data_IF_640222719282
#
_entry.id   IF_640222719282
#
_cell.length_a   1.000
_cell.length_b   1.000
_cell.length_c   1.000
_cell.angle_alpha   90.00
_cell.angle_beta   90.00
_cell.angle_gamma   90.00
#
_symmetry.space_group_name_H-M   'P 1'
#
loop_
_entity.id
_entity.type
_entity.pdbx_description
1 polymer ?
#
# COMPACT_ATOMS: atom_id res chain seq x y z
N UNK A 1 82.60 29.14 18.64
CA UNK A 1 82.58 30.39 18.20
C UNK A 1 81.12 30.64 18.03
N UNK A 2 80.36 31.55 18.24
CA UNK A 2 79.45 32.45 17.78
C UNK A 2 78.17 31.76 17.72
N UNK A 3 77.42 31.68 18.45
CA UNK A 3 76.11 32.03 18.90
C UNK A 3 75.14 33.06 18.27
N UNK A 4 74.13 32.38 17.37
CA UNK A 4 73.10 33.17 16.52
C UNK A 4 71.60 32.78 16.95
N UNK A 5 70.75 33.84 17.87
CA UNK A 5 69.71 33.05 18.00
C UNK A 5 68.65 33.72 16.83
N UNK A 6 67.68 32.73 16.69
CA UNK A 6 66.55 33.25 15.60
C UNK A 6 65.76 33.12 16.41
N UNK A 7 64.85 34.61 16.47
CA UNK A 7 63.31 34.73 16.92
C UNK A 7 62.39 34.15 16.19
N UNK A 8 61.64 33.23 16.46
CA UNK A 8 60.66 32.78 16.15
C UNK A 8 59.46 33.55 16.59
N UNK A 9 58.77 34.51 15.48
CA UNK A 9 57.59 35.23 15.30
C UNK A 9 56.48 34.43 15.54
N UNK A 10 56.02 33.79 16.76
CA UNK A 10 54.57 33.48 16.61
C UNK A 10 53.32 34.45 16.19
N UNK A 11 52.64 34.44 14.82
CA UNK A 11 51.56 34.98 14.60
C UNK A 11 50.30 34.46 15.48
N UNK A 12 49.58 34.99 16.15
CA UNK A 12 48.20 34.19 16.93
C UNK A 12 47.12 34.96 15.47
N UNK A 13 46.98 33.47 15.15
CA UNK A 13 45.65 33.76 14.10
C UNK A 13 44.50 33.98 14.71
N UNK A 14 43.95 35.28 15.33
CA UNK A 14 42.70 34.84 16.07
C UNK A 14 41.41 35.00 15.30
N UNK A 15 40.75 33.81 14.49
CA UNK A 15 39.50 33.27 14.70
C UNK A 15 38.29 34.16 15.16
N UNK A 16 38.00 35.07 14.65
CA UNK A 16 36.75 35.92 15.23
C UNK A 16 35.46 35.03 14.58
N UNK A 17 35.28 34.20 15.43
CA UNK A 17 33.86 33.29 14.76
C UNK A 17 32.83 34.65 15.06
N UNK A 18 32.14 34.96 14.03
CA UNK A 18 31.02 35.71 13.67
C UNK A 18 29.90 34.62 14.08
N UNK A 19 29.18 34.76 14.99
CA UNK A 19 27.75 33.58 14.81
C UNK A 19 27.05 34.32 14.51
N UNK A 20 26.89 33.52 12.66
CA UNK A 20 26.23 33.74 11.81
C UNK A 20 24.84 33.50 12.72
N UNK A 21 23.87 34.11 12.84
CA UNK A 21 22.71 34.38 13.36
C UNK A 21 22.01 33.68 12.03
N UNK A 22 21.63 32.67 12.71
CA UNK A 22 20.41 32.11 11.78
C UNK A 22 19.05 33.11 11.55
N UNK A 23 19.34 33.33 10.18
CA UNK A 23 18.07 35.15 10.07
C UNK A 23 16.78 34.00 10.45
N UNK A 24 15.61 34.73 11.33
CA UNK A 24 14.50 33.73 11.75
C UNK A 24 14.20 33.77 9.66
N UNK A 25 13.24 32.66 9.57
CA UNK A 25 12.60 32.60 8.35
C UNK A 25 11.15 33.52 8.07
N UNK A 26 11.43 34.23 6.82
CA UNK A 26 10.10 35.41 7.06
C UNK A 26 8.97 34.32 5.97
N UNK A 27 7.73 34.89 6.22
CA UNK A 27 6.60 34.97 6.00
C UNK A 27 6.38 35.62 4.60
N UNK A 28 6.60 34.72 3.09
CA UNK A 28 6.17 35.11 2.02
C UNK A 28 4.93 35.06 1.86
N UNK A 29 3.67 34.12 2.45
CA UNK A 29 1.97 34.38 1.42
C UNK A 29 1.37 33.22 2.79
N UNK A 30 0.36 33.41 3.03
CA UNK A 30 -0.90 32.46 3.66
C UNK A 30 -2.12 32.57 2.91
N UNK A 31 -1.83 30.89 2.55
CA UNK A 31 -3.51 30.70 1.18
C UNK A 31 -4.19 29.42 2.16
N UNK A 32 -5.13 29.44 2.02
CA UNK A 32 -5.60 28.25 2.25
C UNK A 32 -6.52 27.57 0.98
N UNK A 33 -6.73 26.27 0.87
CA UNK A 33 -7.98 25.51 -0.28
C UNK A 33 -9.13 24.54 0.65
N UNK A 34 -10.11 24.37 0.15
CA UNK A 34 -11.08 23.58 0.83
C UNK A 34 -11.66 22.72 -0.24
N UNK A 35 -11.68 21.63 0.17
CA UNK A 35 -12.02 20.37 -0.31
C UNK A 35 -13.35 19.74 0.36
N UNK A 36 -14.04 18.71 0.50
CA UNK A 36 -14.77 17.77 0.76
C UNK A 36 -14.57 17.05 1.99
N UNK A 37 -13.41 16.71 2.01
CA UNK A 37 -12.72 16.34 3.33
C UNK A 37 -12.13 16.84 4.16
N UNK A 38 -11.49 18.36 3.57
CA UNK A 38 -10.05 19.18 4.24
C UNK A 38 -10.36 20.16 3.81
N UNK A 39 -9.99 21.28 4.76
CA UNK A 39 -9.55 22.65 4.79
C UNK A 39 -8.15 22.10 5.00
N UNK A 40 -7.27 22.93 4.40
CA UNK A 40 -5.52 22.69 3.69
C UNK A 40 -5.38 24.34 4.46
N UNK A 41 -4.32 25.14 5.35
CA UNK A 41 -3.52 25.58 5.15
C UNK A 41 -2.48 26.18 4.72
N UNK A 42 -1.94 26.55 4.47
CA UNK A 42 -0.38 26.89 3.77
C UNK A 42 0.11 28.03 4.14
N UNK A 43 1.46 28.04 5.15
CA UNK A 43 1.85 29.23 4.97
C UNK A 43 3.58 28.70 4.19
N UNK A 44 3.79 29.77 3.41
CA UNK A 44 4.70 29.64 2.29
C UNK A 44 5.98 30.53 3.10
N UNK A 45 7.38 30.22 3.08
CA UNK A 45 8.41 30.31 3.75
C UNK A 45 9.56 30.55 3.01
N UNK A 46 10.53 31.71 3.10
CA UNK A 46 11.54 31.80 2.60
C UNK A 46 12.63 30.90 2.75
N UNK A 47 12.95 30.58 4.54
CA UNK A 47 13.57 29.50 5.28
C UNK A 47 13.10 28.51 5.72
N UNK A 48 13.83 27.33 6.27
CA UNK A 48 13.56 26.42 6.76
C UNK A 48 12.65 26.92 8.03
N UNK A 49 11.31 26.22 8.66
CA UNK A 49 10.88 26.30 9.91
C UNK A 49 10.75 25.30 10.90
N UNK A 50 10.48 25.29 12.30
CA UNK A 50 10.05 24.18 13.16
C UNK A 50 9.27 25.14 14.06
N UNK A 51 8.40 24.24 14.02
CA UNK A 51 7.11 24.72 14.97
C UNK A 51 6.68 23.60 16.02
N UNK A 52 6.10 24.63 16.89
CA UNK A 52 5.43 23.81 17.89
C UNK A 52 3.85 23.68 17.99
N UNK A 53 2.84 22.85 18.30
CA UNK A 53 1.98 22.72 19.03
C UNK A 53 1.52 23.29 19.96
N UNK A 54 1.40 24.56 20.31
CA UNK A 54 0.88 25.38 21.49
C UNK A 54 -0.11 25.47 22.37
N UNK A 55 -1.31 24.39 21.69
CA UNK A 55 -2.54 24.96 22.23
C UNK A 55 -3.82 23.91 20.66
N UNK A 56 -3.85 22.78 21.70
CA UNK A 56 -4.83 21.93 20.93
C UNK A 56 -6.43 21.70 21.63
N UNK A 57 -7.63 22.36 21.19
CA UNK A 57 -8.68 22.15 22.05
C UNK A 57 -9.58 21.85 20.86
N UNK A 58 -10.90 21.84 21.87
CA UNK A 58 -12.35 21.62 20.82
C UNK A 58 -12.72 23.09 19.49
N UNK A 59 -12.34 23.71 20.01
CA UNK A 59 -12.50 25.54 19.50
C UNK A 59 -11.63 26.10 19.49
N UNK A 60 -10.14 26.12 19.63
CA UNK A 60 -9.04 26.20 19.09
C UNK A 60 -7.33 25.60 18.83
N UNK A 61 -7.04 25.57 17.81
CA UNK A 61 -5.80 25.05 16.86
C UNK A 61 -4.88 26.31 16.82
N UNK A 62 -3.45 26.20 17.80
CA UNK A 62 -2.66 27.38 17.72
C UNK A 62 -0.79 26.61 17.43
N UNK A 63 -0.53 27.09 16.50
CA UNK A 63 0.87 26.56 16.20
C UNK A 63 1.49 27.71 15.90
N UNK A 64 2.97 27.63 17.02
CA UNK A 64 3.75 28.49 16.65
C UNK A 64 5.31 27.92 16.33
N UNK A 65 5.88 29.15 15.24
CA UNK A 65 7.03 28.62 14.67
C UNK A 65 8.04 29.44 14.23
N UNK A 66 9.12 29.15 14.33
CA UNK A 66 10.00 30.52 14.10
C UNK A 66 10.60 31.31 12.96
N UNK A 67 9.46 31.94 12.38
CA UNK A 67 9.09 32.93 11.01
C UNK A 67 8.82 33.91 11.74
N UNK A 68 9.30 35.15 11.07
CA UNK A 68 8.52 36.37 11.07
C UNK A 68 7.36 36.56 10.04
N UNK A 69 6.51 37.40 10.12
CA UNK A 69 5.34 37.98 9.33
C UNK A 69 5.25 39.48 10.04
N UNK A 70 5.09 40.11 8.84
CA UNK A 70 5.53 41.81 8.91
C UNK A 70 4.10 42.34 9.57
N UNK A 71 3.04 41.75 9.47
CA UNK A 71 1.48 41.90 9.70
C UNK A 71 0.84 40.89 9.85
N UNK A 72 -0.24 41.11 11.06
CA UNK A 72 -1.30 40.12 11.49
C UNK A 72 -2.23 39.94 10.16
N UNK A 73 -2.22 38.77 9.75
CA UNK A 73 -2.87 38.23 8.63
C UNK A 73 -4.17 37.67 8.61
N UNK A 74 -5.09 38.04 8.23
CA UNK A 74 -6.33 37.30 8.56
C UNK A 74 -6.90 36.71 7.79
N UNK A 75 -6.85 35.59 7.68
CA UNK A 75 -7.60 34.36 6.42
C UNK A 75 -9.13 34.95 6.65
N UNK A 76 -10.04 35.24 5.02
CA UNK A 76 -11.51 35.51 4.75
C UNK A 76 -12.13 33.75 4.82
N UNK A 77 -11.46 32.87 5.33
CA UNK A 77 -12.44 31.18 4.86
C UNK A 77 -13.48 31.12 5.57
N UNK A 78 -14.31 30.99 4.75
CA UNK A 78 -15.35 30.46 5.31
C UNK A 78 -15.90 29.19 4.87
N UNK A 79 -15.92 28.73 5.87
CA UNK A 79 -16.16 26.82 6.51
C UNK A 79 -17.14 26.86 7.48
N UNK A 80 -17.56 26.03 7.62
CA UNK A 80 -18.75 25.36 8.63
C UNK A 80 -18.24 24.75 10.20
N UNK A 81 -16.39 24.14 9.77
CA UNK A 81 -15.89 23.84 11.24
C UNK A 81 -14.84 24.95 11.18
N UNK A 82 -14.54 25.83 10.47
CA UNK A 82 -13.96 27.00 10.61
C UNK A 82 -14.28 28.06 10.63
N UNK A 83 -13.97 29.00 11.97
CA UNK A 83 -15.03 30.54 12.68
C UNK A 83 -13.70 31.05 12.27
N UNK A 84 -12.62 31.46 11.99
CA UNK A 84 -11.68 32.11 11.69
C UNK A 84 -10.10 31.51 11.78
N UNK A 85 -9.14 32.41 10.66
CA UNK A 85 -7.70 31.57 10.72
C UNK A 85 -6.98 33.21 10.86
N UNK A 86 -6.10 33.40 11.51
CA UNK A 86 -4.79 34.05 11.31
C UNK A 86 -3.49 33.75 11.69
N UNK A 87 -2.56 34.89 10.65
CA UNK A 87 -0.71 34.74 11.44
C UNK A 87 -1.20 36.06 12.20
N UNK A 88 -0.79 35.84 13.39
CA UNK A 88 0.24 36.66 14.85
C UNK A 88 1.09 36.77 14.93
N UNK A 89 2.23 37.99 15.12
CA UNK A 89 3.32 38.38 15.66
C UNK A 89 3.36 37.83 16.80
N UNK A 90 4.29 36.93 17.35
CA UNK A 90 4.45 36.86 18.77
C UNK A 90 5.79 36.86 18.97
N UNK A 91 6.30 38.12 19.77
CA UNK A 91 8.08 38.36 19.28
C UNK A 91 9.40 38.06 17.93
N UNK A 92 10.11 36.96 18.10
CA UNK A 92 10.30 36.85 17.11
C UNK A 92 9.82 35.35 16.13
N UNK A 93 8.36 35.08 16.98
CA UNK A 93 7.87 33.79 16.10
C UNK A 93 6.57 34.26 15.64
N UNK A 94 6.05 33.53 14.58
CA UNK A 94 4.60 33.61 14.49
C UNK A 94 3.39 32.33 14.69
N UNK A 95 2.62 32.77 15.20
CA UNK A 95 1.63 32.10 15.19
C UNK A 95 0.48 31.56 14.44
N UNK A 96 0.28 30.75 13.75
CA UNK A 96 -1.30 30.55 13.10
C UNK A 96 -1.91 29.50 14.05
N UNK A 97 -3.12 31.27 14.54
CA UNK A 97 -4.03 30.05 14.98
C UNK A 97 -5.49 30.08 14.35
N UNK A 98 -5.85 28.86 14.58
CA UNK A 98 -7.47 28.66 13.79
C UNK A 98 -8.34 28.19 15.12
N UNK A 99 -9.45 29.29 14.81
CA UNK A 99 -10.89 28.99 15.83
C UNK A 99 -12.02 28.62 14.91
N UNK A 100 -12.20 27.39 15.63
CA UNK A 100 -13.13 25.95 15.41
C UNK A 100 -14.45 26.16 15.98
N UNK A 101 -15.53 25.95 14.74
CA UNK A 101 -17.03 25.88 15.36
C UNK A 101 -17.44 24.38 16.12
N UNK A 102 -16.09 23.39 15.23
CA UNK A 102 -16.59 22.32 16.18
C UNK A 102 -15.23 21.50 16.10
N UNK A 103 -15.20 20.58 17.23
CA UNK A 103 -13.92 19.88 17.33
C UNK A 103 -13.70 19.27 15.93
N UNK A 104 -12.37 19.57 15.15
CA UNK A 104 -11.94 18.59 14.32
C UNK A 104 -10.61 18.35 14.40
N UNK A 105 -10.50 17.07 13.41
CA UNK A 105 -8.55 16.19 13.62
C UNK A 105 -7.98 17.11 12.51
N UNK A 106 -6.71 17.11 13.16
CA UNK A 106 -5.50 17.64 12.45
C UNK A 106 -4.29 16.86 12.18
N UNK A 107 -3.69 17.60 11.02
CA UNK A 107 -2.46 17.41 10.75
C UNK A 107 -1.45 18.47 10.35
N UNK A 108 -0.26 18.55 10.93
CA UNK A 108 0.82 19.24 10.58
C UNK A 108 1.70 18.58 10.04
N UNK A 109 2.16 19.57 9.21
CA UNK A 109 3.63 18.85 8.37
C UNK A 109 4.28 19.89 7.60
N UNK A 110 5.67 19.98 7.20
CA UNK A 110 6.90 20.79 6.87
C UNK A 110 7.01 20.18 5.47
N UNK A 111 7.12 20.65 4.18
CA UNK A 111 7.17 20.63 3.28
C UNK A 111 8.40 20.95 2.39
N UNK A 112 9.31 21.14 2.38
CA UNK A 112 10.71 21.71 1.30
C UNK A 112 10.65 21.74 -0.22
N UNK A 113 11.19 22.34 -0.65
CA UNK A 113 11.10 22.73 -2.08
C UNK A 113 10.10 23.61 -2.34
N UNK A 114 9.62 24.24 -2.46
CA UNK A 114 9.57 25.60 -1.31
C UNK A 114 9.00 24.95 -0.05
N UNK A 115 9.73 26.14 1.13
CA UNK A 115 9.58 25.45 2.19
C UNK A 115 8.13 26.10 2.71
N UNK A 116 7.41 25.13 2.90
CA UNK A 116 6.03 25.69 3.77
C UNK A 116 5.42 24.61 4.77
N UNK A 117 5.01 25.24 6.21
CA UNK A 117 4.01 25.41 6.96
C UNK A 117 2.66 24.49 6.70
N UNK A 118 2.44 23.19 6.77
CA UNK A 118 0.78 23.25 6.38
C UNK A 118 0.27 22.48 7.10
N UNK A 119 -1.22 23.04 7.59
CA UNK A 119 -2.04 22.46 8.70
C UNK A 119 -3.33 22.14 7.86
N UNK A 120 -3.71 20.79 7.74
CA UNK A 120 -5.13 20.10 7.48
C UNK A 120 -5.41 20.03 8.36
N UNK A 121 -6.40 20.46 8.23
CA UNK A 121 -8.02 20.26 9.42
C UNK A 121 -8.75 19.57 8.53
N UNK A 122 -9.71 18.55 9.05
CA UNK A 122 -10.54 17.33 8.52
C UNK A 122 -11.72 17.68 8.67
N UNK A 123 -13.14 17.74 7.63
CA UNK A 123 -13.63 17.64 8.11
C UNK A 123 -14.43 16.30 8.46
N UNK A 124 -14.58 16.07 9.66
CA UNK A 124 -15.21 14.86 10.38
C UNK A 124 -17.33 14.93 10.30
N UNK A 125 -17.60 14.56 9.12
CA UNK A 125 -19.11 14.35 9.16
C UNK A 125 -19.26 12.96 9.20
N UNK A 126 -19.77 12.16 9.98
CA UNK A 126 -20.14 10.71 10.18
C UNK A 126 -21.73 11.30 9.40
N UNK A 127 -21.38 10.55 8.03
CA UNK A 127 -22.66 10.80 7.01
C UNK A 127 -22.86 9.20 7.39
N UNK A 128 -23.85 8.59 7.24
CA UNK A 128 -23.98 7.35 6.65
C UNK A 128 -25.69 7.42 6.08
N UNK A 129 -25.27 6.98 4.62
CA UNK A 129 -26.53 6.69 4.26
C UNK A 129 -26.71 5.03 3.90
N UNK A 130 -28.16 5.01 3.54
CA UNK A 130 -28.46 3.36 3.01
C UNK A 130 -29.06 3.41 1.61
N UNK A 131 -28.82 2.51 1.00
CA UNK A 131 -29.64 2.00 0.06
C UNK A 131 -30.16 0.93 -0.09
N UNK A 132 -31.04 0.92 -0.31
CA UNK A 132 -31.71 -1.15 -0.88
C UNK A 132 -31.64 -0.68 -2.25
N UNK A 133 -30.73 -1.94 -2.70
CA UNK A 133 -30.44 -2.29 -3.96
C UNK A 133 -31.42 -3.54 -4.30
N UNK A 134 -32.20 -3.64 -3.98
CA UNK A 134 -33.34 -4.89 -3.41
C UNK A 134 -32.81 -6.11 -3.77
N UNK A 135 -33.86 -6.79 -3.10
CA UNK A 135 -33.95 -8.48 -2.80
C UNK A 135 -32.85 -9.15 -2.22
N UNK A 136 -32.72 -8.00 -0.58
CA UNK A 136 -32.20 -8.44 0.24
C UNK A 136 -30.37 -7.69 0.00
N UNK A 137 -30.23 -6.98 -1.03
CA UNK A 137 -29.31 -6.22 -0.92
C UNK A 137 -29.19 -4.78 -0.78
N UNK A 138 -28.76 -4.53 0.52
CA UNK A 138 -28.47 -3.37 0.99
C UNK A 138 -26.62 -2.50 0.80
N UNK A 139 -26.73 -1.16 -0.10
CA UNK A 139 -25.26 -0.77 -0.19
C UNK A 139 -25.34 -0.01 1.25
N UNK A 140 -24.29 0.33 2.13
CA UNK A 140 -24.19 1.37 3.18
C UNK A 140 -23.24 1.97 2.72
N UNK A 141 -23.21 3.38 2.41
CA UNK A 141 -21.89 4.17 2.61
C UNK A 141 -21.53 4.93 3.85
N UNK A 142 -20.59 4.84 5.03
CA UNK A 142 -20.36 5.47 5.47
C UNK A 142 -18.92 6.89 5.48
N UNK A 143 -18.82 7.25 6.40
CA UNK A 143 -17.86 8.61 6.34
C UNK A 143 -17.36 8.40 8.07
N UNK A 144 -16.36 8.16 8.27
CA UNK A 144 -16.22 7.73 9.76
C UNK A 144 -14.58 8.18 10.19
N UNK A 145 -14.18 8.26 11.19
CA UNK A 145 -12.93 8.44 11.48
C UNK A 145 -12.12 7.21 11.98
N UNK A 146 -11.25 7.07 11.56
CA UNK A 146 -10.77 6.00 11.93
C UNK A 146 -9.10 6.06 12.66
N UNK A 147 -9.07 6.20 13.78
CA UNK A 147 -7.59 6.95 14.33
C UNK A 147 -7.31 8.05 14.16
N UNK A 148 -8.05 8.88 14.52
CA UNK A 148 -7.84 10.91 13.55
C UNK A 148 -7.75 10.74 12.10
N UNK A 149 -7.94 9.13 11.31
CA UNK A 149 -8.33 9.72 9.96
C UNK A 149 -9.43 9.59 9.44
N UNK A 150 -10.20 10.47 8.29
CA UNK A 150 -11.69 10.54 7.48
C UNK A 150 -11.27 9.08 7.28
N UNK A 151 -12.03 8.20 7.19
CA UNK A 151 -12.46 7.04 5.80
C UNK A 151 -13.50 6.96 5.50
N UNK A 152 -13.65 6.60 3.88
CA UNK A 152 -15.13 6.35 3.59
C UNK A 152 -14.84 5.01 3.47
N UNK A 153 -16.03 4.03 3.83
CA UNK A 153 -16.49 2.69 4.29
C UNK A 153 -17.51 2.86 3.33
N UNK A 154 -17.64 1.50 2.22
CA UNK A 154 -18.96 0.99 1.75
C UNK A 154 -18.96 -0.23 1.79
N UNK A 155 -20.21 -0.34 2.55
CA UNK A 155 -20.58 -1.64 2.65
C UNK A 155 -21.90 -2.26 2.23
N UNK A 156 -21.31 -4.19 1.87
CA UNK A 156 -22.35 -4.64 1.03
C UNK A 156 -23.07 -5.84 1.99
N UNK A 157 -24.26 -5.12 2.64
CA UNK A 157 -25.00 -5.51 3.28
C UNK A 157 -25.94 -6.99 2.71
N UNK A 158 -25.64 -8.20 2.91
CA UNK A 158 -26.60 -9.43 2.43
C UNK A 158 -27.57 -9.61 3.27
N UNK A 159 -28.56 -9.65 2.91
CA UNK A 159 -29.75 -10.37 4.18
C UNK A 159 -30.05 -12.16 4.04
N UNK A 160 -29.93 -13.02 5.13
CA UNK A 160 -29.38 -13.72 5.54
C UNK A 160 -30.41 -14.87 4.31
N UNK A 161 -31.81 -14.05 4.08
CA UNK A 161 -32.85 -14.98 3.25
C UNK A 161 -33.07 -14.54 2.02
N UNK A 162 -32.16 -14.14 1.08
CA UNK A 162 -31.95 -13.69 -0.14
C UNK A 162 -31.61 -14.71 -0.98
N UNK A 163 -31.60 -14.43 -2.38
CA UNK A 163 -31.15 -15.07 -3.50
C UNK A 163 -29.81 -15.03 -4.01
N UNK A 164 -28.82 -14.17 -3.17
CA UNK A 164 -27.48 -13.95 -3.84
C UNK A 164 -26.49 -14.84 -3.76
N UNK A 165 -25.68 -15.21 -4.11
CA UNK A 165 -24.78 -16.48 -4.19
C UNK A 165 -23.75 -15.12 -3.49
N UNK A 166 -22.62 -15.46 -2.82
CA UNK A 166 -21.00 -14.68 -2.94
C UNK A 166 -20.48 -15.91 -3.37
N UNK A 167 -19.41 -15.57 -4.28
CA UNK A 167 -18.71 -15.96 -5.56
C UNK A 167 -17.56 -15.30 -5.66
N UNK A 168 -16.41 -15.71 -5.35
CA UNK A 168 -15.30 -15.36 -5.92
C UNK A 168 -15.06 -15.45 -7.56
N UNK A 169 -14.49 -14.40 -7.82
CA UNK A 169 -13.88 -14.44 -9.40
C UNK A 169 -12.85 -13.97 -10.12
N UNK A 170 -12.23 -14.56 -11.01
CA UNK A 170 -10.70 -13.73 -11.12
C UNK A 170 -11.45 -12.30 -12.25
N UNK A 171 -11.19 -10.98 -11.63
CA UNK A 171 -11.25 -9.95 -12.78
C UNK A 171 -10.56 -10.06 -14.02
N UNK A 172 -9.21 -11.06 -14.01
CA UNK A 172 -8.65 -11.21 -15.67
C UNK A 172 -9.19 -12.35 -15.89
N UNK A 173 -10.94 -12.14 -16.70
CA UNK A 173 -10.96 -13.06 -17.74
C UNK A 173 -10.72 -13.47 -18.93
N UNK A 174 -9.74 -12.35 -19.58
CA UNK A 174 -9.00 -12.66 -20.51
C UNK A 174 -7.33 -12.62 -20.40
N UNK A 175 -6.05 -13.12 -20.34
CA UNK A 175 -5.38 -12.88 -19.88
C UNK A 175 -4.42 -11.88 -19.36
N UNK A 176 -3.71 -12.52 -18.36
CA UNK A 176 -2.64 -11.71 -17.85
C UNK A 176 -3.30 -9.98 -17.85
N UNK A 177 -4.11 -9.53 -17.05
CA UNK A 177 -4.20 -7.89 -17.36
C UNK A 177 -4.82 -7.39 -16.49
N UNK A 178 -4.31 -5.61 -15.89
CA UNK A 178 -5.78 -5.22 -15.23
C UNK A 178 -6.69 -4.85 -16.03
N UNK A 179 -7.82 -5.16 -15.25
CA UNK A 179 -9.53 -4.39 -15.63
C UNK A 179 -9.99 -3.54 -14.33
N UNK A 180 -11.03 -2.91 -14.66
CA UNK A 180 -11.35 -2.28 -14.05
C UNK A 180 -12.81 -3.46 -13.20
N UNK A 181 -12.64 -2.96 -11.87
CA UNK A 181 -13.84 -3.67 -11.27
C UNK A 181 -15.34 -4.02 -11.90
N UNK A 182 -15.80 -2.85 -12.70
CA UNK A 182 -17.29 -2.88 -13.03
C UNK A 182 -17.22 -3.55 -14.41
N UNK A 183 -16.45 -3.45 -14.89
CA UNK A 183 -16.00 -4.03 -16.42
C UNK A 183 -15.67 -6.07 -15.92
N UNK A 184 -15.34 -6.02 -15.06
CA UNK A 184 -15.16 -7.80 -14.74
C UNK A 184 -16.63 -7.98 -13.97
N UNK A 185 -17.32 -7.33 -13.51
CA UNK A 185 -18.43 -7.63 -12.78
C UNK A 185 -19.70 -8.16 -13.41
N UNK A 186 -19.43 -6.85 -14.41
CA UNK A 186 -20.51 -6.75 -15.70
C UNK A 186 -20.08 -8.21 -16.54
N UNK A 187 -19.48 -8.47 -16.73
CA UNK A 187 -18.74 -9.99 -17.65
C UNK A 187 -19.31 -10.80 -16.94
N UNK A 188 -19.56 -11.06 -15.66
CA UNK A 188 -20.35 -12.41 -14.82
C UNK A 188 -21.23 -11.83 -14.42
N UNK A 189 -21.99 -11.08 -14.86
CA UNK A 189 -23.36 -10.70 -14.12
C UNK A 189 -23.54 -10.11 -12.72
N UNK A 190 -22.32 -10.10 -12.22
CA UNK A 190 -22.63 -9.99 -10.77
C UNK A 190 -23.98 -8.19 -10.63
N UNK A 191 -24.16 -8.59 -9.28
CA UNK A 191 -25.21 -7.46 -9.27
C UNK A 191 -24.22 -6.56 -7.79
N UNK A 192 -23.47 -7.02 -7.75
CA UNK A 192 -21.82 -5.90 -6.72
C UNK A 192 -20.94 -6.75 -6.82
N UNK A 193 -19.97 -5.92 -6.52
CA UNK A 193 -18.62 -6.80 -6.62
C UNK A 193 -17.72 -5.79 -5.91
N UNK A 194 -16.46 -6.43 -5.08
CA UNK A 194 -15.94 -5.61 -4.48
C UNK A 194 -14.42 -6.51 -4.32
N UNK A 195 -13.53 -5.47 -4.52
CA UNK A 195 -12.11 -5.86 -4.50
C UNK A 195 -11.77 -7.14 -3.31
N UNK A 196 -11.38 -8.32 -3.53
CA UNK A 196 -10.80 -9.31 -2.56
C UNK A 196 -9.20 -9.60 -2.01
N UNK A 197 -8.54 -9.84 -3.20
CA UNK A 197 -6.92 -9.82 -3.01
C UNK A 197 -6.76 -9.00 -3.59
N UNK A 198 -5.25 -8.74 -3.15
CA UNK A 198 -3.85 -7.79 -3.45
C UNK A 198 -3.19 -8.71 -4.77
N UNK A 199 -2.79 -7.48 -5.70
CA UNK A 199 -2.03 -7.88 -6.91
C UNK A 199 -1.07 -7.23 -6.74
N UNK A 200 0.07 -7.71 -8.00
CA UNK A 200 0.95 -6.97 -8.40
C UNK A 200 0.59 -6.12 -9.28
N UNK A 201 1.78 -5.29 -9.87
CA UNK A 201 2.05 -4.24 -10.72
C UNK A 201 1.40 -5.25 -12.13
N UNK A 202 1.75 -6.01 -12.39
CA UNK A 202 1.32 -6.75 -13.71
C UNK A 202 -0.23 -7.94 -13.77
N UNK A 203 -1.02 -7.20 -12.32
CA UNK A 203 -2.18 -7.82 -12.18
C UNK A 203 -2.13 -9.10 -11.90
N UNK A 204 -0.54 -9.81 -11.47
CA UNK A 204 -1.31 -11.14 -10.75
C UNK A 204 -2.09 -10.98 -9.38
N UNK A 205 -2.24 -12.23 -8.77
CA UNK A 205 -3.11 -12.29 -7.74
C UNK A 205 -1.67 -12.58 -6.27
N UNK A 206 -1.65 -11.97 -5.51
CA UNK A 206 -0.72 -11.91 -4.22
C UNK A 206 -1.34 -12.42 -3.45
N UNK A 207 -1.36 -13.58 -2.74
CA UNK A 207 -1.70 -14.65 -1.65
C UNK A 207 -2.82 -15.84 -2.67
N UNK A 208 -3.20 -16.14 -2.00
CA UNK A 208 -4.08 -17.20 -2.14
C UNK A 208 -5.33 -17.30 -2.84
N UNK A 209 -5.54 -17.69 -3.67
CA UNK A 209 -6.72 -17.63 -4.67
C UNK A 209 -7.31 -19.14 -5.09
N UNK A 210 -8.33 -19.86 -4.57
CA UNK A 210 -8.71 -21.08 -5.10
C UNK A 210 -10.67 -21.19 -5.67
N UNK A 211 -10.24 -20.96 -6.73
CA UNK A 211 -11.95 -21.12 -7.67
C UNK A 211 -12.43 -22.42 -8.67
N UNK A 212 -13.58 -22.94 -7.59
CA UNK A 212 -14.23 -24.33 -7.91
C UNK A 212 -12.78 -24.93 -8.18
N UNK A 213 -12.68 -25.34 -6.88
CA UNK A 213 -11.11 -26.31 -7.05
C UNK A 213 -10.27 -26.41 -7.31
N UNK A 214 -9.86 -25.10 -8.17
CA UNK A 214 -8.76 -25.24 -9.01
C UNK A 214 -7.92 -23.99 -7.90
N UNK A 215 -6.34 -24.17 -7.97
CA UNK A 215 -5.50 -22.86 -7.34
C UNK A 215 -5.45 -21.93 -8.83
N UNK A 216 -5.39 -20.55 -8.57
CA UNK A 216 -4.95 -19.96 -9.62
C UNK A 216 -3.71 -19.23 -8.67
N UNK A 217 -3.38 -18.74 -7.75
CA UNK A 217 -2.53 -18.28 -7.01
C UNK A 217 -2.32 -18.62 -5.62
N UNK A 218 -0.81 -18.89 -5.26
CA UNK A 218 -0.79 -19.42 -3.84
C UNK A 218 0.40 -19.44 -3.41
N UNK A 219 1.00 -18.83 -2.35
CA UNK A 219 2.03 -18.71 -1.31
C UNK A 219 1.91 -19.23 -0.03
N UNK A 220 3.52 -19.74 0.47
CA UNK A 220 3.52 -20.58 1.79
C UNK A 220 3.41 -19.71 3.00
N UNK A 221 3.13 -18.72 3.17
CA UNK A 221 3.32 -17.67 3.97
C UNK A 221 1.82 -18.03 4.75
N UNK A 222 1.57 -18.19 5.86
CA UNK A 222 0.23 -17.70 6.79
C UNK A 222 -0.50 -16.53 6.51
N UNK A 223 -1.47 -16.75 5.95
CA UNK A 223 -2.76 -15.41 5.91
C UNK A 223 -4.34 -15.59 6.04
N UNK A 224 -5.01 -15.00 6.31
CA UNK A 224 -6.24 -15.08 6.63
C UNK A 224 -7.26 -14.83 5.10
N UNK A 225 -7.75 -15.81 5.13
CA UNK A 225 -8.79 -16.48 3.77
C UNK A 225 -10.24 -15.83 4.00
N UNK A 226 -10.62 -15.48 3.10
CA UNK A 226 -12.71 -15.67 2.95
C UNK A 226 -12.56 -16.88 2.09
N UNK A 227 -13.11 -18.08 2.76
CA UNK A 227 -13.72 -19.15 2.04
C UNK A 227 -15.34 -19.29 2.03
N UNK A 228 -15.28 -19.30 1.24
CA UNK A 228 -16.83 -19.68 0.41
C UNK A 228 -16.86 -21.49 0.14
N UNK A 229 -17.98 -21.72 0.77
CA UNK A 229 -17.64 -23.27 0.94
C UNK A 229 -19.54 -23.74 1.18
N UNK A 230 -20.20 -23.98 -0.32
CA UNK A 230 -21.24 -24.47 -0.09
C UNK A 230 -22.72 -23.28 -0.25
N UNK A 231 -22.09 -22.13 -0.61
CA UNK A 231 -22.63 -20.93 -0.58
C UNK A 231 -22.65 -20.12 0.86
N UNK A 232 -21.95 -20.44 1.75
CA UNK A 232 -21.69 -20.28 2.87
C UNK A 232 -20.54 -19.28 3.20
N UNK A 233 -20.13 -18.20 3.30
CA UNK A 233 -18.83 -17.83 3.43
C UNK A 233 -18.16 -17.82 5.34
N UNK A 234 -17.02 -18.22 5.05
CA UNK A 234 -16.31 -17.56 6.57
C UNK A 234 -15.33 -17.35 6.31
N UNK A 235 -14.52 -16.88 7.52
CA UNK A 235 -13.07 -16.50 7.41
C UNK A 235 -11.82 -17.41 8.56
N UNK A 236 -10.62 -17.95 7.59
CA UNK A 236 -10.25 -18.26 7.97
C UNK A 236 -8.88 -17.85 8.26
N UNK A 237 -8.63 -17.87 9.51
CA UNK A 237 -7.13 -17.57 10.23
C UNK A 237 -5.76 -17.88 9.84
N UNK A 238 -5.16 -17.37 9.53
CA UNK A 238 -3.67 -18.28 9.65
C UNK A 238 -4.03 -19.50 8.60
N UNK A 239 -4.11 -19.37 7.53
CA UNK A 239 -4.33 -20.63 6.11
C UNK A 239 -2.72 -20.57 6.04
N UNK A 240 -2.06 -21.61 6.01
CA UNK A 240 -1.12 -21.88 5.17
C UNK A 240 -1.45 -23.29 4.67
N UNK A 241 -0.11 -22.96 3.36
CA UNK A 241 -0.31 -23.96 2.32
C UNK A 241 1.05 -24.67 2.84
N UNK A 242 0.68 -26.50 2.25
CA UNK A 242 1.92 -27.09 2.26
C UNK A 242 1.19 -28.14 1.52
N UNK A 243 2.20 -28.07 0.07
CA UNK A 243 2.20 -28.87 -1.26
C UNK A 243 3.68 -30.03 -1.38
N UNK A 244 3.34 -31.26 -1.67
CA UNK A 244 4.61 -32.01 -2.31
C UNK A 244 4.55 -32.72 -2.95
N UNK A 245 5.58 -32.55 -3.97
CA UNK A 245 5.77 -33.38 -5.35
C UNK A 245 6.78 -34.62 -5.45
N UNK A 246 5.92 -35.88 -5.17
CA UNK A 246 6.73 -37.20 -4.67
C UNK A 246 7.09 -37.81 -5.90
N UNK A 247 8.58 -38.16 -5.41
CA UNK A 247 9.23 -38.81 -7.19
C UNK A 247 9.56 -40.32 -6.60
N UNK A 248 8.50 -41.16 -6.74
CA UNK A 248 8.69 -42.94 -6.16
C UNK A 248 9.73 -43.26 -6.51
N UNK A 249 10.61 -43.28 -8.12
CA UNK A 249 11.61 -43.68 -8.75
C UNK A 249 13.23 -43.23 -7.84
N UNK A 250 12.85 -42.25 -7.45
CA UNK A 250 14.25 -41.58 -6.72
C UNK A 250 14.09 -41.61 -5.41
N UNK A 251 12.85 -42.03 -4.96
CA UNK A 251 12.39 -42.31 -3.50
C UNK A 251 12.63 -40.75 -2.53
N UNK A 252 12.46 -39.58 -3.15
CA UNK A 252 12.06 -38.41 -2.51
C UNK A 252 11.22 -37.40 -2.61
N UNK A 253 11.14 -36.33 -2.30
CA UNK A 253 10.00 -35.45 -2.29
C UNK A 253 11.02 -34.03 -2.51
N UNK A 254 9.93 -32.87 -3.35
CA UNK A 254 10.31 -31.87 -2.81
C UNK A 254 8.97 -31.15 -2.01
N UNK A 255 9.14 -30.25 -1.35
CA UNK A 255 8.43 -29.17 -0.73
C UNK A 255 7.82 -28.26 -1.75
N UNK A 256 7.00 -28.37 -2.42
CA UNK A 256 6.39 -26.85 -3.54
C UNK A 256 5.73 -25.56 -2.78
N UNK A 257 6.29 -24.52 -2.72
CA UNK A 257 6.52 -23.46 -2.34
C UNK A 257 5.78 -22.31 -2.56
N UNK A 258 4.66 -22.72 -3.56
CA UNK A 258 3.84 -21.87 -4.34
C UNK A 258 3.59 -22.23 -5.62
N UNK A 259 2.24 -22.03 -5.77
CA UNK A 259 1.89 -22.04 -7.09
C UNK A 259 1.62 -20.58 -8.06
N UNK A 260 1.77 -20.29 -9.35
CA UNK A 260 1.60 -19.92 -10.02
C UNK A 260 2.05 -18.49 -9.61
N UNK A 261 3.54 -18.05 -8.99
CA UNK A 261 3.76 -17.44 -9.19
C UNK A 261 5.37 -17.02 -9.38
N UNK A 262 6.12 -16.18 -9.48
CA UNK A 262 7.37 -15.88 -9.80
C UNK A 262 8.62 -16.71 -9.00
N UNK A 263 9.21 -17.84 -9.86
CA UNK A 263 10.17 -18.81 -8.87
C UNK A 263 11.40 -17.57 -8.22
N UNK A 264 12.17 -17.78 -6.97
CA UNK A 264 12.76 -16.99 -6.59
C UNK A 264 14.31 -18.25 -6.43
N UNK A 265 15.22 -17.65 -5.76
CA UNK A 265 16.36 -18.43 -5.72
C UNK A 265 15.56 -19.45 -4.19
N UNK A 266 16.47 -20.57 -4.82
CA UNK A 266 15.83 -21.85 -3.65
C UNK A 266 14.87 -22.56 -4.15
N UNK A 267 13.78 -22.32 -4.73
CA UNK A 267 12.24 -21.98 -4.61
C UNK A 267 11.57 -23.57 -5.66
N UNK A 268 10.59 -23.71 -5.03
CA UNK A 268 10.28 -24.76 -6.35
C UNK A 268 8.33 -24.18 -5.87
N UNK A 269 8.08 -23.87 -7.24
CA UNK A 269 6.68 -23.51 -7.68
C UNK A 269 6.17 -24.37 -9.03
N UNK A 270 4.72 -24.62 -8.78
CA UNK A 270 3.84 -25.28 -9.45
C UNK A 270 3.56 -24.55 -10.58
N UNK A 271 3.37 -24.32 -11.65
CA UNK A 271 2.81 -23.95 -12.42
C UNK A 271 1.55 -24.60 -13.24
N UNK A 272 0.11 -23.72 -13.43
CA UNK A 272 -0.73 -24.36 -13.93
C UNK A 272 -0.95 -23.27 -15.44
N UNK A 273 -2.16 -23.83 -16.22
CA UNK A 273 -2.34 -23.06 -17.15
C UNK A 273 -2.84 -21.67 -17.10
N UNK A 274 -3.65 -21.32 -15.65
CA UNK A 274 -3.46 -19.63 -15.33
C UNK A 274 -2.45 -18.73 -15.25
N UNK A 275 -1.24 -19.38 -15.23
CA UNK A 275 -0.43 -18.20 -14.48
C UNK A 275 0.36 -17.64 -16.18
N UNK A 276 -0.39 -18.36 -17.23
CA UNK A 276 -0.23 -17.91 -18.33
C UNK A 276 0.31 -18.45 -19.45
N UNK A 277 0.91 -18.25 -20.92
CA UNK A 277 1.14 -18.78 -22.13
C UNK A 277 2.51 -19.51 -21.35
N UNK A 278 3.53 -19.79 -20.12
CA UNK A 278 4.53 -20.31 -20.20
C UNK A 278 4.89 -19.96 -18.50
N UNK A 279 5.72 -20.42 -17.89
CA UNK A 279 6.52 -20.26 -16.93
C UNK A 279 7.10 -18.87 -16.53
N UNK A 280 7.72 -18.81 -17.40
CA UNK A 280 8.17 -16.99 -17.66
C UNK A 280 9.68 -17.44 -16.24
N UNK A 281 10.15 -18.60 -16.44
CA UNK A 281 11.56 -18.60 -15.36
C UNK A 281 12.74 -18.51 -16.71
N UNK A 282 13.77 -18.15 -15.74
CA UNK A 282 15.39 -18.30 -16.65
C UNK A 282 15.47 -19.84 -16.45
N UNK A 283 16.82 -19.57 -17.08
CA UNK A 283 18.10 -21.02 -17.09
C UNK A 283 18.34 -21.95 -16.01
N UNK A 284 18.36 -20.43 -14.65
CA UNK A 284 19.18 -21.32 -13.47
C UNK A 284 18.07 -22.40 -12.85
N UNK A 285 17.37 -22.97 -13.19
CA UNK A 285 16.77 -24.28 -12.71
C UNK A 285 16.69 -24.84 -13.47
N UNK A 286 15.54 -26.16 -13.40
CA UNK A 286 15.01 -27.16 -14.11
C UNK A 286 13.49 -27.03 -13.85
N UNK A 287 13.21 -27.68 -15.06
CA UNK A 287 11.58 -28.00 -15.35
C UNK A 287 11.03 -29.17 -15.95
N UNK A 288 9.88 -29.71 -14.79
CA UNK A 288 9.23 -30.87 -15.45
C UNK A 288 7.94 -30.89 -15.74
N UNK A 289 6.99 -31.42 -16.72
CA UNK A 289 5.72 -31.10 -17.65
C UNK A 289 5.27 -32.75 -16.38
N UNK A 290 4.55 -32.66 -15.80
CA UNK A 290 3.51 -33.65 -15.44
C UNK A 290 1.81 -33.52 -15.81
N UNK A 291 1.85 -35.07 -16.10
CA UNK A 291 0.66 -35.00 -17.07
C UNK A 291 -0.74 -35.18 -16.18
N UNK A 292 -2.21 -35.18 -16.07
CA UNK A 292 -2.92 -35.38 -14.93
C UNK A 292 -2.71 -36.98 -14.65
N UNK A 293 -2.54 -37.72 -15.19
CA UNK A 293 -1.89 -39.37 -14.37
C UNK A 293 -0.65 -39.29 -13.80
N UNK A 294 0.04 -38.09 -13.73
CA UNK A 294 1.44 -38.55 -12.52
C UNK A 294 2.32 -38.32 -13.80
N UNK A 295 2.43 -38.74 -14.90
CA UNK A 295 3.60 -39.04 -15.85
C UNK A 295 4.50 -37.70 -16.03
N UNK A 296 5.71 -38.07 -16.01
CA UNK A 296 6.44 -37.00 -16.46
C UNK A 296 6.34 -37.03 -17.85
N UNK A 297 5.98 -35.64 -18.90
CA UNK A 297 6.00 -35.97 -20.23
C UNK A 297 7.26 -35.22 -21.06
N UNK A 298 7.72 -34.44 -20.37
CA UNK A 298 8.96 -33.09 -21.08
C UNK A 298 9.79 -32.92 -19.16
N UNK A 299 10.95 -32.51 -20.08
CA UNK A 299 12.00 -32.03 -18.90
C UNK A 299 12.96 -31.10 -19.59
N UNK A 300 13.51 -29.98 -18.69
CA UNK A 300 14.00 -28.79 -19.99
C UNK A 300 15.07 -27.78 -18.67
N UNK A 301 16.09 -27.54 -18.90
CA UNK A 301 17.06 -26.58 -18.30
C UNK A 301 16.57 -25.02 -18.69
N UNK A 302 16.37 -25.58 -20.30
CA UNK A 302 16.31 -23.40 -20.17
C UNK A 302 14.85 -22.68 -19.72
N UNK A 303 14.40 -23.14 -19.12
CA UNK A 303 13.23 -22.33 -18.33
C UNK A 303 12.02 -21.95 -19.57
N UNK A 304 11.15 -21.43 -18.77
CA UNK A 304 10.06 -20.78 -19.80
C UNK A 304 9.59 -21.82 -20.52
N UNK A 305 9.18 -22.65 -20.05
CA UNK A 305 8.42 -24.40 -20.46
C UNK A 305 6.66 -23.49 -20.67
N UNK A 306 6.42 -23.91 -22.04
CA UNK A 306 4.98 -23.93 -22.39
C UNK A 306 3.54 -24.34 -20.95
N UNK A 307 3.25 -23.21 -20.96
CA UNK A 307 1.95 -24.16 -19.92
C UNK A 307 0.77 -24.69 -20.99
N UNK A 308 -0.38 -25.07 -20.40
CA UNK A 308 -0.98 -25.86 -21.13
C UNK A 308 -2.15 -26.22 -19.57
N UNK A 309 -3.65 -26.94 -20.28
CA UNK A 309 -4.71 -26.98 -19.74
C UNK A 309 -4.94 -28.21 -19.40
N UNK A 310 -4.01 -29.26 -19.36
CA UNK A 310 -4.16 -30.60 -19.06
C UNK A 310 -2.68 -31.36 -18.65
N UNK A 311 -1.85 -30.43 -18.30
CA UNK A 311 -0.68 -30.89 -17.77
C UNK A 311 -0.17 -29.65 -16.61
N UNK A 312 0.55 -29.35 -15.68
CA UNK A 312 1.33 -29.01 -14.44
C UNK A 312 2.96 -29.21 -14.98
N UNK A 313 3.24 -28.07 -14.41
CA UNK A 313 4.79 -27.72 -14.89
C UNK A 313 5.12 -27.76 -13.16
N UNK A 314 6.70 -28.20 -12.63
CA UNK A 314 7.13 -28.22 -11.53
C UNK A 314 8.33 -27.94 -11.94
N UNK A 315 9.10 -26.33 -11.18
CA UNK A 315 10.11 -25.65 -11.67
C UNK A 315 10.67 -25.47 -10.21
N UNK A 316 12.10 -25.81 -10.44
CA UNK A 316 13.00 -25.69 -9.18
C UNK A 316 14.43 -25.25 -9.65
N UNK A 317 14.90 -24.23 -8.43
CA UNK A 317 15.99 -23.56 -8.17
C UNK A 317 16.38 -24.18 -7.32
N UNK A 318 18.32 -24.08 -7.51
CA UNK A 318 19.45 -24.28 -6.54
C UNK A 318 19.22 -25.86 -6.38
N UNK A 319 19.09 -26.56 -5.25
CA UNK A 319 19.20 -28.23 -4.55
C UNK A 319 18.10 -28.89 -5.45
N UNK A 320 16.52 -28.17 -5.47
CA UNK A 320 15.47 -28.36 -6.32
C UNK A 320 16.05 -28.53 -7.95
N UNK A 321 16.34 -27.84 -8.52
CA UNK A 321 17.09 -28.15 -9.77
C UNK A 321 17.88 -29.08 -10.10
N UNK A 322 18.84 -29.89 -9.03
CA UNK A 322 19.55 -30.66 -9.14
C UNK A 322 18.55 -31.96 -8.53
N UNK A 323 17.23 -31.93 -8.10
CA UNK A 323 16.40 -33.40 -8.39
C UNK A 323 16.07 -33.76 -9.19
N UNK A 324 15.30 -32.19 -9.73
CA UNK A 324 14.55 -32.65 -10.97
C UNK A 324 15.39 -33.04 -12.02
N UNK A 325 16.38 -32.29 -12.31
CA UNK A 325 17.72 -32.86 -13.10
C UNK A 325 17.50 -34.29 -13.85
N UNK A 326 17.61 -35.08 -12.42
CA UNK A 326 17.51 -36.42 -12.28
C UNK A 326 16.06 -37.33 -13.19
N UNK A 327 15.03 -36.54 -12.65
CA UNK A 327 14.07 -37.00 -13.48
C UNK A 327 13.95 -37.30 -14.99
N UNK A 328 13.08 -38.36 -15.37
CA UNK A 328 13.41 -38.73 -16.54
C UNK A 328 11.70 -39.14 -17.08
N UNK A 329 11.83 -38.69 -18.57
CA UNK A 329 10.34 -38.65 -19.14
C UNK A 329 9.96 -40.26 -18.90
N UNK A 330 8.34 -40.53 -18.48
CA UNK A 330 7.70 -41.62 -18.68
C UNK A 330 7.53 -42.15 -17.12
#
# INVERSE_FOLDING_TARGET
MLKTFGRLLAAALLVVMVPLSAMAAEVENFRFSSSPSKIRFVVDLDGKVEYEEIKNTKKQLVLEFDAKVDDDIVSKVKDPIIKKARLQEKGDKTRLIVDLNSEAQHKVFVLKQPNRLVLDIFRIRVESTSSDMGKGLTHIYRREDMNGLPVEVNILEIAPKNRYILKPFSGAVNKNGRGTLLKAAKAVGARAAVNASYFDSDGWIIGNLKLDGEWLGMESQPRSALVVAGGKPMVMQDLAYEGRAFFPKLGTFLDVKGINRSRIADDVVLYTHYYGPGTKTNQYGYEIRIAANGRVTEVSGAGNMKLDKVSVVLSGHGMAAKVLERVQVG
#
